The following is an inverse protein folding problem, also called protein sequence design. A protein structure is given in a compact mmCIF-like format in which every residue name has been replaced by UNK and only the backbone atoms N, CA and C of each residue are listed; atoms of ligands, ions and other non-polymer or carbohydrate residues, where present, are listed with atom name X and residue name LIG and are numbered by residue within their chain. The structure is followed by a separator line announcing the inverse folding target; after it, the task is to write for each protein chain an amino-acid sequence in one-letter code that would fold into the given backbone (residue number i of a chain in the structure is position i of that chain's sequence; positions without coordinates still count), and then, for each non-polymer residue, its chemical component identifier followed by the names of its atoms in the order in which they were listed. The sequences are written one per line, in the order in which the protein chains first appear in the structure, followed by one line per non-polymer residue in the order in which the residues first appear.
data_IF_208378433129
#
_entry.id   IF_208378433129
#
_cell.length_a   1.000
_cell.length_b   1.000
_cell.length_c   1.000
_cell.angle_alpha   90.00
_cell.angle_beta   90.00
_cell.angle_gamma   90.00
#
_symmetry.space_group_name_H-M   'P 1'
#
loop_
_entity.id
_entity.type
_entity.pdbx_description
1 polymer ?
#
# COMPACT_ATOMS: atom_id res chain seq x y z
N UNK A 1 -8.28 -27.16 38.07
CA UNK A 1 -7.25 -26.66 37.61
C UNK A 1 -7.79 -27.01 36.33
N UNK A 2 -8.47 -25.11 35.95
CA UNK A 2 -9.03 -24.57 34.94
C UNK A 2 -7.55 -23.71 34.18
N UNK A 3 -7.69 -24.25 33.00
CA UNK A 3 -6.42 -23.86 32.10
C UNK A 3 -7.31 -22.89 31.21
N UNK A 4 -6.77 -21.46 31.65
CA UNK A 4 -7.18 -19.78 30.85
C UNK A 4 -7.60 -20.68 29.53
N UNK A 5 -9.09 -20.80 28.73
CA UNK A 5 -8.83 -20.73 27.90
C UNK A 5 -8.26 -18.80 27.30
N UNK A 6 -7.33 -18.61 27.14
CA UNK A 6 -7.38 -17.65 26.41
C UNK A 6 -8.23 -17.07 25.37
N UNK A 7 -9.20 -15.66 26.17
CA UNK A 7 -9.91 -15.14 25.26
C UNK A 7 -9.16 -14.37 23.89
N UNK A 8 -8.71 -15.39 23.21
CA UNK A 8 -8.17 -14.82 21.90
C UNK A 8 -9.22 -14.53 21.34
N UNK A 9 -9.96 -13.25 21.57
CA UNK A 9 -10.68 -12.62 20.24
C UNK A 9 -11.24 -13.55 19.15
N UNK A 10 -12.65 -14.09 19.81
CA UNK A 10 -13.70 -15.20 18.86
C UNK A 10 -14.15 -13.69 17.68
N UNK A 11 -13.93 -12.97 17.68
CA UNK A 11 -14.68 -12.08 16.69
C UNK A 11 -14.36 -12.67 15.42
N UNK A 12 -15.58 -12.96 14.64
CA UNK A 12 -15.66 -13.60 13.31
C UNK A 12 -15.29 -12.32 12.34
N UNK A 13 -14.66 -11.86 11.10
CA UNK A 13 -14.43 -11.11 10.52
C UNK A 13 -14.85 -10.77 9.53
N UNK A 14 -15.74 -10.72 8.83
CA UNK A 14 -16.80 -10.59 8.20
C UNK A 14 -16.81 -9.80 6.68
N UNK A 15 -16.65 -9.93 5.13
CA UNK A 15 -16.74 -9.05 4.08
C UNK A 15 -17.71 -9.61 3.62
N UNK A 16 -17.88 -8.37 2.26
CA UNK A 16 -18.44 -8.38 1.54
C UNK A 16 -18.51 -8.09 0.14
N UNK A 17 -18.63 -8.25 -1.05
CA UNK A 17 -18.27 -7.69 -2.21
C UNK A 17 -18.37 -6.12 -2.45
N UNK A 18 -19.32 -5.53 -2.04
CA UNK A 18 -19.99 -4.51 -1.98
C UNK A 18 -18.88 -3.36 -1.22
N UNK A 19 -18.44 -4.27 -0.18
CA UNK A 19 -17.64 -3.26 1.12
C UNK A 19 -15.73 -3.44 0.45
N UNK A 20 -15.63 -4.53 -0.06
CA UNK A 20 -14.52 -4.95 -0.56
C UNK A 20 -14.26 -3.91 -1.90
N UNK A 21 -15.42 -3.60 -2.59
CA UNK A 21 -15.30 -2.35 -3.96
C UNK A 21 -15.24 -1.06 -3.11
N UNK A 22 -15.88 -0.58 -2.11
CA UNK A 22 -15.95 0.71 -0.99
C UNK A 22 -14.50 0.34 -0.48
N UNK A 23 -13.49 -0.41 -0.37
CA UNK A 23 -12.42 -0.84 0.44
C UNK A 23 -11.15 -0.03 -0.86
N UNK A 24 -11.77 -0.66 -1.84
CA UNK A 24 -10.76 0.21 -2.88
C UNK A 24 -10.72 1.48 -3.99
N UNK A 25 -12.09 1.55 -3.13
CA UNK A 25 -12.53 3.18 -3.61
C UNK A 25 -11.73 4.59 -2.59
N UNK A 26 -11.82 3.58 -1.41
CA UNK A 26 -10.85 4.66 -0.32
C UNK A 26 -9.59 4.34 -0.33
N UNK A 27 -9.37 3.36 -0.36
CA UNK A 27 -7.29 3.25 -1.04
C UNK A 27 -7.33 4.23 -2.03
N UNK A 28 -8.36 4.23 -3.15
CA UNK A 28 -7.71 4.88 -4.09
C UNK A 28 -7.68 6.55 -3.41
N UNK A 29 -8.87 6.97 -3.12
CA UNK A 29 -8.80 8.38 -2.77
C UNK A 29 -7.67 8.94 -1.68
N UNK A 30 -7.58 7.68 -0.66
CA UNK A 30 -6.35 7.96 -0.07
C UNK A 30 -4.99 8.34 -0.68
N UNK A 31 -4.86 7.31 -2.01
CA UNK A 31 -3.62 6.94 -2.87
C UNK A 31 -3.36 8.62 -3.40
N UNK A 32 -4.73 9.20 -4.12
CA UNK A 32 -4.41 9.91 -4.54
C UNK A 32 -4.37 11.89 -3.71
N UNK A 33 -5.01 11.78 -2.45
CA UNK A 33 -5.03 12.85 -1.74
C UNK A 33 -3.40 12.74 -1.49
N UNK A 34 -2.97 11.67 -0.92
CA UNK A 34 -0.76 11.64 -1.02
C UNK A 34 -0.26 12.27 -2.30
N UNK A 35 -0.55 11.50 -3.46
CA UNK A 35 0.40 12.28 -4.87
C UNK A 35 -0.08 13.62 -5.08
N UNK A 36 -1.27 14.32 -4.63
CA UNK A 36 -1.83 15.63 -4.31
C UNK A 36 -0.67 16.79 -3.49
N UNK A 37 -0.74 16.08 -2.31
CA UNK A 37 0.11 16.47 -1.06
C UNK A 37 1.67 16.67 -1.81
N UNK A 38 1.88 15.49 -2.10
CA UNK A 38 3.53 15.62 -3.19
C UNK A 38 3.54 16.33 -4.22
N UNK A 39 2.91 16.88 -5.01
CA UNK A 39 2.11 17.25 -6.32
C UNK A 39 2.75 19.47 -5.52
N UNK A 40 1.86 19.42 -4.12
CA UNK A 40 1.89 20.46 -3.44
C UNK A 40 3.43 21.20 -2.89
N UNK A 41 4.03 19.69 -2.68
CA UNK A 41 5.56 20.56 -1.61
C UNK A 41 6.19 20.72 -3.15
N UNK A 42 5.92 19.71 -4.28
CA UNK A 42 7.05 20.81 -5.41
C UNK A 42 7.08 22.13 -5.77
N UNK A 43 6.31 23.20 -5.49
CA UNK A 43 6.69 24.44 -5.51
C UNK A 43 5.87 24.87 -6.99
N UNK A 44 5.84 23.71 -7.52
CA UNK A 44 5.01 24.45 -9.27
C UNK A 44 3.94 24.12 -9.65
N UNK A 45 3.32 23.11 -8.43
CA UNK A 45 1.84 22.78 -8.45
C UNK A 45 0.69 23.80 -8.56
N UNK A 46 0.21 24.38 -9.90
CA UNK A 46 -0.94 25.16 -9.97
C UNK A 46 -2.30 24.10 -9.76
N UNK A 47 -3.44 24.60 -9.41
CA UNK A 47 -5.05 24.03 -8.84
C UNK A 47 -4.83 22.79 -9.95
N UNK A 48 -4.86 23.22 -11.15
CA UNK A 48 -5.11 21.68 -12.26
C UNK A 48 -3.77 20.85 -12.55
N UNK A 49 -3.05 21.12 -11.88
CA UNK A 49 -1.95 19.92 -11.84
C UNK A 49 -1.92 18.99 -10.28
N UNK A 50 -2.72 19.87 -9.22
CA UNK A 50 -3.12 18.99 -8.08
C UNK A 50 -4.28 18.44 -8.22
N UNK A 51 -5.15 18.72 -9.10
CA UNK A 51 -6.47 18.10 -9.21
C UNK A 51 -5.77 16.84 -10.31
N UNK A 52 -4.78 17.14 -11.44
CA UNK A 52 -4.50 15.97 -12.18
C UNK A 52 -3.65 14.95 -11.43
N UNK A 53 -2.96 15.11 -10.31
CA UNK A 53 -2.05 14.35 -9.23
C UNK A 53 -3.20 13.76 -8.41
N UNK A 54 -4.30 14.18 -8.18
CA UNK A 54 -5.27 13.41 -7.43
C UNK A 54 -5.47 12.63 -8.13
N UNK A 55 -6.71 12.82 -9.49
CA UNK A 55 -7.18 11.51 -10.20
C UNK A 55 -6.05 10.80 -10.53
N UNK A 56 -5.32 10.86 -11.28
CA UNK A 56 -4.03 10.38 -11.37
C UNK A 56 -3.66 8.73 -10.82
N UNK A 57 -3.16 10.05 -9.22
CA UNK A 57 -2.97 9.24 -8.23
C UNK A 57 -4.22 8.04 -7.69
N UNK A 58 -5.15 8.63 -7.30
CA UNK A 58 -6.28 7.91 -7.08
C UNK A 58 -6.64 6.97 -8.27
N UNK A 59 -6.60 7.16 -9.45
CA UNK A 59 -6.73 5.63 -10.51
C UNK A 59 -5.90 4.73 -10.79
N UNK A 60 -4.23 5.22 -10.54
CA UNK A 60 -3.23 4.49 -10.14
C UNK A 60 -3.29 3.77 -8.99
N UNK A 61 -3.83 4.23 -8.33
CA UNK A 61 -3.27 3.34 -6.70
C UNK A 61 -4.69 2.53 -6.81
N UNK A 62 -5.92 2.47 -7.20
CA UNK A 62 -6.83 1.55 -7.49
C UNK A 62 -6.63 0.36 -8.35
N UNK A 63 -5.75 0.79 -9.35
CA UNK A 63 -5.41 -0.31 -10.27
C UNK A 63 -4.02 -1.02 -9.84
N UNK A 64 -3.30 -0.72 -8.36
CA UNK A 64 -1.93 -1.26 -8.12
C UNK A 64 -2.73 -1.91 -6.99
N UNK A 65 -3.58 -1.34 -6.23
CA UNK A 65 -4.57 -2.40 -5.35
C UNK A 65 -5.38 -3.66 -5.85
N UNK A 66 -5.93 -3.13 -6.62
CA UNK A 66 -6.70 -4.10 -7.49
C UNK A 66 -5.80 -5.25 -8.64
N UNK A 67 -4.87 -5.15 -8.84
CA UNK A 67 -3.76 -5.67 -10.24
C UNK A 67 -2.80 -6.49 -8.61
N UNK A 68 -2.39 -6.16 -8.04
CA UNK A 68 -1.27 -6.28 -6.74
C UNK A 68 -1.37 -6.90 -5.37
N UNK A 69 -2.10 -6.04 -5.11
CA UNK A 69 -2.48 -6.52 -3.51
C UNK A 69 -3.76 -7.25 -3.27
N UNK A 70 -5.17 -6.87 -4.02
CA UNK A 70 -6.05 -7.87 -4.09
C UNK A 70 -5.71 -9.76 -3.97
N UNK A 71 -5.18 -9.95 -5.23
CA UNK A 71 -4.75 -11.63 -5.08
C UNK A 71 -3.45 -12.14 -3.58
N UNK A 72 -3.13 -11.38 -3.41
CA UNK A 72 -2.75 -11.64 -2.45
C UNK A 72 -3.72 -11.31 -0.87
N UNK A 73 -3.91 -10.44 -0.97
CA UNK A 73 -5.53 -10.41 0.42
C UNK A 73 -6.81 -11.32 0.09
N UNK A 74 -7.11 -12.12 -1.09
CA UNK A 74 -7.77 -13.16 -1.29
C UNK A 74 -7.28 -14.17 -0.85
N UNK A 75 -5.87 -14.78 -0.69
CA UNK A 75 -5.59 -15.31 -0.59
C UNK A 75 -5.13 -15.99 0.87
N UNK A 76 -4.95 -14.57 1.54
CA UNK A 76 -4.73 -14.68 3.46
C UNK A 76 -6.74 -14.90 4.03
N UNK A 77 -7.49 -14.41 3.04
CA UNK A 77 -8.78 -14.20 3.64
C UNK A 77 -9.42 -15.58 3.30
N UNK A 78 -9.27 -16.36 1.77
CA UNK A 78 -9.22 -17.93 1.86
C UNK A 78 -8.34 -18.54 3.30
N UNK A 79 -7.05 -18.26 3.62
CA UNK A 79 -6.55 -18.64 4.61
C UNK A 79 -6.93 -18.48 6.15
N UNK A 80 -8.23 -17.89 6.48
CA UNK A 80 -8.52 -17.36 7.16
C UNK A 80 -7.50 -16.36 8.49
N UNK A 81 -6.54 -15.51 7.67
CA UNK A 81 -5.68 -14.21 7.75
C UNK A 81 -6.64 -12.70 7.63
N UNK A 82 -7.48 -12.53 8.74
CA UNK A 82 -8.46 -11.42 8.29
C UNK A 82 -8.20 -10.27 9.08
N UNK A 83 -6.85 -10.68 9.95
CA UNK A 83 -6.90 -8.91 11.44
C UNK A 83 -6.07 -8.17 10.40
N UNK A 84 -6.31 -7.16 10.92
CA UNK A 84 -6.00 -5.82 10.37
C UNK A 84 -4.02 -5.71 10.35
N UNK A 85 -3.32 -6.38 11.08
CA UNK A 85 -2.09 -6.77 10.47
C UNK A 85 -1.67 -7.63 9.52
N UNK A 86 -2.50 -8.34 9.34
CA UNK A 86 -2.59 -9.19 7.72
C UNK A 86 -2.54 -7.82 6.73
N UNK A 87 -3.67 -6.75 6.27
CA UNK A 87 -3.50 -5.75 5.80
C UNK A 87 -2.24 -5.20 5.56
N UNK A 88 -1.96 -4.95 6.99
CA UNK A 88 -1.15 -3.86 7.22
C UNK A 88 0.22 -4.60 6.55
N UNK A 89 0.24 -5.56 6.68
CA UNK A 89 1.39 -6.64 5.95
C UNK A 89 1.82 -6.73 4.44
N UNK A 90 -0.03 -6.92 4.03
CA UNK A 90 0.17 -6.75 2.38
C UNK A 90 0.25 -5.54 1.78
N UNK A 91 -0.16 -4.32 2.43
CA UNK A 91 0.32 -3.26 2.34
C UNK A 91 1.90 -2.57 2.54
N UNK A 92 2.48 -3.14 3.17
CA UNK A 92 3.67 -2.82 3.18
C UNK A 92 4.21 -3.60 2.14
N UNK A 93 4.21 -4.46 2.27
CA UNK A 93 5.28 -5.53 1.64
C UNK A 93 4.92 -5.39 -0.36
N UNK A 94 3.73 -5.13 -0.71
CA UNK A 94 3.41 -5.01 -1.94
C UNK A 94 3.72 -3.03 -2.72
N UNK A 95 3.76 -2.19 -1.33
CA UNK A 95 4.35 -0.91 -1.34
C UNK A 95 5.64 -0.91 -1.81
N UNK A 96 6.35 -1.42 -0.71
CA UNK A 96 7.83 -1.84 -0.80
C UNK A 96 8.31 -2.41 -1.60
N UNK A 97 7.97 -3.46 -2.10
CA UNK A 97 7.86 -4.19 -3.48
C UNK A 97 7.96 -2.78 -4.67
N UNK A 98 6.26 -2.29 -5.29
CA UNK A 98 6.43 -1.69 -6.24
C UNK A 98 7.52 -0.57 -6.16
N UNK A 99 7.66 -0.05 -5.15
CA UNK A 99 8.30 1.42 -5.31
C UNK A 99 9.83 1.24 -5.26
N UNK A 100 10.60 0.11 -4.34
CA UNK A 100 11.68 -0.56 -5.31
C UNK A 100 11.96 -0.71 -6.70
N UNK A 101 11.10 -1.56 -6.99
CA UNK A 101 10.92 -1.74 -8.61
C UNK A 101 11.24 -0.25 -8.92
N UNK A 102 10.25 0.42 -9.04
CA UNK A 102 9.83 1.17 -9.82
C UNK A 102 11.05 2.41 -9.55
N UNK A 103 11.58 2.81 -8.56
CA UNK A 103 12.70 3.51 -8.42
C UNK A 103 14.13 2.70 -9.67
N UNK A 104 14.21 1.17 -9.05
CA UNK A 104 15.47 0.60 -9.90
C UNK A 104 15.38 0.29 -11.11
N UNK A 105 14.09 -0.34 -11.40
CA UNK A 105 13.79 -0.71 -13.15
C UNK A 105 13.42 0.32 -13.67
N UNK A 106 12.83 1.79 -13.26
CA UNK A 106 12.39 2.58 -14.18
C UNK A 106 13.65 3.78 -14.40
N UNK A 107 14.49 3.95 -13.28
CA UNK A 107 14.82 5.46 -12.93
C UNK A 107 16.35 5.05 -12.83
N UNK A 108 16.81 3.87 -12.79
CA UNK A 108 17.98 3.88 -12.03
C UNK A 108 19.18 2.77 -12.99
N UNK A 109 18.35 1.49 -13.69
CA UNK A 109 19.31 0.55 -13.92
C UNK A 109 19.90 0.49 -15.86
N UNK A 110 18.74 1.17 -16.55
CA UNK A 110 19.37 1.18 -17.80
C UNK A 110 19.77 2.48 -18.57
N UNK A 111 19.46 3.37 -17.73
CA UNK A 111 20.38 4.77 -17.87
C UNK A 111 21.58 5.41 -17.02
N UNK A 112 22.06 4.28 -16.18
CA UNK A 112 22.70 4.00 -15.19
C UNK A 112 24.15 4.73 -16.11
N UNK A 113 25.02 5.94 -15.34
CA UNK A 113 26.81 6.06 -15.65
C UNK A 113 26.98 4.77 -15.00
N UNK A 114 27.95 4.61 -15.93
CA UNK A 114 28.70 3.46 -15.41
C UNK A 114 29.27 3.66 -14.08
N UNK A 115 29.28 2.52 -12.87
CA UNK A 115 29.16 3.07 -11.65
C UNK A 115 29.59 1.94 -10.96
N UNK A 116 31.08 2.22 -10.04
CA UNK A 116 31.97 1.80 -9.00
C UNK A 116 30.89 0.74 -8.04
N UNK A 117 31.03 0.00 -7.50
CA UNK A 117 30.36 -1.32 -6.66
C UNK A 117 29.57 -0.35 -5.74
N UNK A 118 30.28 0.65 -4.90
CA UNK A 118 29.91 1.66 -3.50
C UNK A 118 28.88 2.43 -3.81
N UNK A 119 28.59 2.96 -4.67
CA UNK A 119 28.30 3.99 -5.64
C UNK A 119 26.46 2.74 -5.84
N UNK A 120 26.69 1.82 -6.49
CA UNK A 120 26.01 1.02 -6.70
C UNK A 120 25.00 0.31 -5.44
N UNK A 121 25.67 0.44 -4.57
CA UNK A 121 25.24 0.01 -3.11
C UNK A 121 24.66 0.93 -2.36
N UNK A 122 25.08 2.08 -2.55
CA UNK A 122 24.61 3.51 -1.93
C UNK A 122 22.81 3.68 -2.80
N UNK A 123 22.89 3.37 -4.21
CA UNK A 123 21.73 3.42 -4.94
C UNK A 123 20.82 2.78 -4.47
N UNK A 124 20.95 1.49 -3.97
CA UNK A 124 20.15 0.38 -3.60
C UNK A 124 19.66 0.50 -2.33
N UNK A 125 20.57 0.97 -1.49
CA UNK A 125 20.00 1.64 0.09
C UNK A 125 19.75 2.92 -0.03
N UNK A 126 19.75 3.88 -0.64
CA UNK A 126 18.96 4.74 -0.76
C UNK A 126 17.43 4.58 -1.36
N UNK A 127 17.38 4.18 -2.62
CA UNK A 127 15.53 3.56 -3.01
C UNK A 127 15.25 2.56 -2.25
N UNK A 128 16.31 1.67 -1.38
CA UNK A 128 15.41 0.59 -0.20
C UNK A 128 14.36 2.12 1.00
N UNK A 129 15.59 2.67 1.22
CA UNK A 129 15.26 3.61 2.29
C UNK A 129 14.02 4.30 2.02
N UNK A 130 13.83 5.19 1.24
CA UNK A 130 12.74 5.77 0.65
C UNK A 130 11.45 5.03 0.46
N UNK A 131 11.71 3.80 0.12
CA UNK A 131 10.60 2.45 -0.40
C UNK A 131 9.65 2.04 1.29
N UNK A 132 10.94 2.29 2.21
CA UNK A 132 10.23 2.01 3.59
C UNK A 132 9.74 2.99 4.03
N UNK A 133 10.21 4.36 3.69
CA UNK A 133 8.77 5.42 3.88
C UNK A 133 7.20 4.90 3.65
N UNK A 134 7.49 4.70 1.85
CA UNK A 134 6.13 5.00 0.81
C UNK A 134 5.36 3.46 1.64
N UNK A 135 6.21 2.24 1.63
CA UNK A 135 5.99 1.12 2.25
C UNK A 135 5.04 1.08 3.61
N UNK A 136 5.33 2.11 4.61
CA UNK A 136 4.56 2.76 5.79
C UNK A 136 3.38 3.18 5.53
N UNK A 137 3.41 4.05 4.62
CA UNK A 137 1.83 4.90 4.06
C UNK A 137 1.18 3.57 3.46
N UNK A 138 1.70 2.79 2.68
CA UNK A 138 0.83 1.79 1.83
C UNK A 138 0.09 0.84 2.97
N UNK A 139 1.33 0.46 4.48
CA UNK A 139 0.95 -0.22 5.32
C UNK A 139 -0.69 0.74 5.70
N UNK A 140 -0.75 1.65 6.09
CA UNK A 140 -1.72 2.79 6.64
C UNK A 140 -2.91 2.68 5.88
N UNK A 141 -2.55 2.50 4.04
CA UNK A 141 -3.73 2.26 3.39
C UNK A 141 -4.51 1.11 3.40
N UNK A 142 -4.14 0.14 3.88
CA UNK A 142 -4.13 -1.77 4.19
C UNK A 142 -4.93 -1.26 5.24
N UNK A 143 -4.47 -0.47 6.45
CA UNK A 143 -5.20 -0.54 7.80
C UNK A 143 -6.75 -0.18 7.61
N UNK A 144 -6.53 1.08 7.00
CA UNK A 144 -7.72 1.71 6.90
C UNK A 144 -8.77 0.96 5.73
N UNK A 145 -8.07 0.50 5.06
CA UNK A 145 -9.31 -0.54 3.79
C UNK A 145 -9.99 -1.68 4.54
N UNK A 146 -8.72 -2.09 5.27
CA UNK A 146 -9.89 -3.30 6.56
C UNK A 146 -10.74 -3.11 7.55
N UNK A 147 -11.02 -1.40 7.84
CA UNK A 147 -11.59 -1.09 8.56
C UNK A 147 -12.95 -1.00 7.72
N UNK A 148 -12.69 -0.54 6.58
CA UNK A 148 -14.00 -0.25 5.21
C UNK A 148 -14.28 -1.36 4.86
N UNK A 149 -13.85 -2.54 4.97
CA UNK A 149 -13.65 -4.01 4.16
C UNK A 149 -14.37 -5.13 5.08
N UNK A 150 -13.86 -4.61 6.44
CA UNK A 150 -14.73 -5.84 7.42
C UNK A 150 -15.60 -5.48 8.71
N UNK A 151 -16.24 -6.49 8.83
CA UNK A 151 -17.10 -6.10 10.05
C UNK A 151 -16.71 -7.38 11.41
N UNK A 152 -16.59 -6.57 12.38
CA UNK A 152 -16.39 -7.68 13.53
C UNK A 152 -18.04 -8.16 13.51
N UNK A 153 -18.44 -9.21 13.84
CA UNK A 153 -18.86 -9.97 14.19
C UNK A 153 -19.26 -11.12 15.34
N UNK A 154 -19.68 -10.54 16.22
CA UNK A 154 -19.32 -11.13 17.79
C UNK A 154 -20.33 -12.78 17.61
#
# INVERSE_FOLDING_TARGET
MQVAESAFDSRRHETTLDRAGLAIATGGIIGGAFASGLAAMGATAGPLGLASAFFLGSLLCALAITAVATPVWIFMHLSGRRRAGHAAMVGAATGFIVFVFAQTYGFGLFDAPPSDIQTLLFRWASAAATSVLLAAVAALIGIIMWFVAYRSVE
#
